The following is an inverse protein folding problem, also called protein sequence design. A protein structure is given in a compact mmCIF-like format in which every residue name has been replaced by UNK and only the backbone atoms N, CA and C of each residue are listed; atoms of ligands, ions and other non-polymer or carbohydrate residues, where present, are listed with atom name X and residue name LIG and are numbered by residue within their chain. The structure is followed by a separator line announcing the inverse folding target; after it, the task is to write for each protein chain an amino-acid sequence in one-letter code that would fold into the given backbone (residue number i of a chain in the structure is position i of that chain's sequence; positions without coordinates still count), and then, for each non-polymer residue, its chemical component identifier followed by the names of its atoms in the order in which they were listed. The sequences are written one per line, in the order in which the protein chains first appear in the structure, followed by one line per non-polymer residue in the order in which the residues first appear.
data_IF_846893056703
#
_entry.id   IF_846893056703
#
_cell.length_a   1.000
_cell.length_b   1.000
_cell.length_c   1.000
_cell.angle_alpha   90.00
_cell.angle_beta   90.00
_cell.angle_gamma   90.00
#
_symmetry.space_group_name_H-M   'P 1'
#
loop_
_entity.id
_entity.type
_entity.pdbx_description
1 polymer ?
#
# COMPACT_ATOMS: atom_id res chain seq x y z
N UNK A 1 -3.66 -20.16 -11.99
CA UNK A 1 -3.45 -20.01 -10.40
C UNK A 1 -4.11 -18.52 -9.57
N UNK A 2 -4.36 -18.86 -7.99
CA UNK A 2 -4.61 -17.63 -7.49
C UNK A 2 -3.37 -16.99 -6.77
N UNK A 3 -3.24 -15.63 -7.36
CA UNK A 3 -2.18 -14.85 -7.38
C UNK A 3 -2.71 -13.81 -6.10
N UNK A 4 -2.04 -14.15 -4.93
CA UNK A 4 -2.25 -12.70 -3.91
C UNK A 4 -1.58 -11.17 -3.96
N UNK A 5 -1.34 -10.24 -4.01
CA UNK A 5 -0.65 -9.21 -4.47
C UNK A 5 -0.48 -8.20 -2.84
N UNK A 6 0.06 -7.65 -2.34
CA UNK A 6 0.10 -6.39 -1.48
C UNK A 6 -0.37 -5.29 -2.24
N UNK A 7 -0.71 -4.19 -1.30
CA UNK A 7 -1.18 -3.11 -1.66
C UNK A 7 0.27 -2.06 -1.54
N UNK A 8 0.64 -1.61 -0.66
CA UNK A 8 1.92 -0.48 0.23
C UNK A 8 3.20 -0.89 -0.25
N UNK A 9 3.87 -0.20 -1.49
CA UNK A 9 5.16 -0.63 -2.20
C UNK A 9 5.27 -1.63 -3.26
N UNK A 10 3.74 -2.21 -3.28
CA UNK A 10 3.94 -3.59 -4.17
C UNK A 10 2.68 -3.21 -5.26
N UNK A 11 1.87 -2.82 -5.01
CA UNK A 11 0.65 -1.36 -6.28
C UNK A 11 0.90 -0.47 -6.14
N UNK A 12 1.22 -0.23 -5.10
CA UNK A 12 0.88 1.80 -5.30
C UNK A 12 2.43 2.48 -4.61
N UNK A 13 2.82 2.85 -5.50
CA UNK A 13 4.23 3.39 -5.26
C UNK A 13 4.73 4.56 -4.81
N UNK A 14 5.30 4.63 -3.60
CA UNK A 14 5.25 5.91 -2.52
C UNK A 14 6.66 6.66 -2.92
N UNK A 15 7.38 6.57 -4.19
CA UNK A 15 8.55 7.11 -3.97
C UNK A 15 8.37 8.81 -4.88
N UNK A 16 9.29 9.60 -3.55
CA UNK A 16 9.02 10.99 -3.58
C UNK A 16 7.57 11.26 -3.34
N UNK A 17 6.37 10.65 -2.82
CA UNK A 17 5.55 10.89 -2.09
C UNK A 17 5.37 11.85 -0.98
N UNK A 18 6.08 11.02 0.07
CA UNK A 18 6.75 10.74 1.60
C UNK A 18 7.38 12.51 1.36
N UNK A 19 8.34 12.51 0.76
CA UNK A 19 9.37 13.66 0.16
C UNK A 19 8.39 14.79 0.55
N UNK A 20 7.71 14.94 -0.77
CA UNK A 20 6.86 15.81 -1.50
C UNK A 20 5.18 16.53 -0.49
N UNK A 21 4.88 15.81 0.46
CA UNK A 21 4.03 15.60 1.21
C UNK A 21 4.67 16.42 2.24
N UNK A 22 5.84 16.03 3.15
CA UNK A 22 6.34 16.38 3.46
C UNK A 22 6.69 18.11 3.90
N UNK A 23 7.43 18.16 2.46
CA UNK A 23 7.88 19.85 2.08
C UNK A 23 6.65 20.78 1.87
N UNK A 24 5.38 19.93 1.42
CA UNK A 24 3.82 20.51 1.57
C UNK A 24 3.77 21.42 3.05
N UNK A 25 4.31 20.41 4.04
CA UNK A 25 3.36 20.62 5.55
C UNK A 25 4.57 21.43 5.56
N UNK A 26 5.27 21.74 5.44
CA UNK A 26 6.90 22.42 6.06
C UNK A 26 7.62 21.75 7.32
N UNK A 27 7.07 20.58 7.45
CA UNK A 27 8.34 19.90 8.16
C UNK A 27 9.86 19.13 7.98
N UNK A 28 10.00 19.46 6.67
CA UNK A 28 11.65 19.19 5.87
C UNK A 28 11.70 20.04 4.76
N UNK A 29 12.69 20.37 4.72
CA UNK A 29 13.71 21.17 4.07
C UNK A 29 13.35 20.80 2.65
N UNK A 30 13.00 21.66 1.65
CA UNK A 30 13.13 21.15 -0.29
C UNK A 30 14.24 19.85 -0.25
N UNK A 31 15.72 20.53 0.05
CA UNK A 31 16.73 19.38 -0.11
C UNK A 31 16.99 17.90 0.26
N UNK A 32 15.79 17.82 1.09
CA UNK A 32 15.98 16.15 1.74
C UNK A 32 16.03 15.55 0.70
N UNK A 33 16.24 14.32 1.25
CA UNK A 33 16.49 13.04 0.18
C UNK A 33 15.03 12.83 -0.36
N UNK A 34 14.86 11.86 -1.34
CA UNK A 34 13.35 11.46 -1.84
C UNK A 34 12.79 10.49 -1.03
N UNK A 35 13.44 9.79 -0.50
CA UNK A 35 12.89 8.37 0.33
C UNK A 35 12.19 8.33 1.44
N UNK A 36 11.32 7.64 1.48
CA UNK A 36 10.23 8.30 2.64
C UNK A 36 11.32 7.66 4.21
N UNK A 37 12.39 6.55 4.21
CA UNK A 37 13.57 6.86 5.23
C UNK A 37 14.32 8.19 5.56
N UNK A 38 14.47 8.83 4.12
CA UNK A 38 15.09 10.50 5.01
C UNK A 38 14.34 10.83 5.21
N UNK A 39 12.93 11.23 5.01
CA UNK A 39 11.98 12.35 5.60
C UNK A 39 11.95 11.44 7.02
N UNK A 40 12.02 10.63 7.63
CA UNK A 40 11.47 9.47 8.40
C UNK A 40 13.14 10.15 9.22
N UNK A 41 14.01 9.47 8.61
CA UNK A 41 15.44 9.59 9.70
C UNK A 41 15.86 11.27 9.99
N UNK A 42 15.18 12.23 9.24
CA UNK A 42 15.43 13.62 9.59
C UNK A 42 14.51 14.22 10.58
N UNK A 43 13.25 13.49 10.76
CA UNK A 43 11.87 14.05 11.93
C UNK A 43 12.67 12.90 13.54
N UNK A 44 13.06 12.00 13.14
CA UNK A 44 13.34 11.22 14.04
C UNK A 44 14.33 11.44 14.50
N UNK A 45 15.70 12.29 14.39
CA UNK A 45 16.65 12.97 14.46
C UNK A 45 16.39 14.15 15.33
N UNK A 46 15.44 14.68 15.48
CA UNK A 46 15.15 16.00 15.44
C UNK A 46 13.75 15.56 16.90
N UNK A 47 13.51 14.37 17.64
CA UNK A 47 12.97 14.31 18.10
C UNK A 47 11.46 14.04 17.76
N UNK A 48 10.86 14.23 16.65
CA UNK A 48 9.61 14.51 15.59
C UNK A 48 9.15 13.22 15.18
N UNK A 49 9.17 11.87 15.92
CA UNK A 49 8.94 10.81 15.47
C UNK A 49 7.19 10.76 15.38
N UNK A 50 6.25 11.79 16.25
CA UNK A 50 5.16 11.98 15.84
C UNK A 50 4.75 12.63 14.93
N UNK A 51 5.33 13.40 14.27
CA UNK A 51 5.24 13.90 12.81
C UNK A 51 5.28 13.32 11.72
N UNK A 52 6.20 12.23 11.81
CA UNK A 52 5.97 10.95 10.70
C UNK A 52 5.22 10.39 10.68
N UNK A 53 4.51 10.27 11.66
CA UNK A 53 3.62 8.88 11.91
C UNK A 53 2.14 9.98 11.60
N UNK A 54 1.94 11.07 11.97
CA UNK A 54 0.97 12.02 11.53
C UNK A 54 0.98 11.73 9.85
N UNK A 55 2.24 12.44 8.97
CA UNK A 55 2.68 12.09 8.05
C UNK A 55 2.37 10.79 7.41
N UNK A 56 2.39 9.70 7.66
CA UNK A 56 1.81 8.47 7.00
C UNK A 56 -0.03 8.37 6.93
N UNK A 57 -0.61 9.05 7.98
CA UNK A 57 -1.95 8.94 8.06
C UNK A 57 -2.12 10.40 6.88
N UNK A 58 -1.66 11.23 6.84
CA UNK A 58 -2.03 11.81 6.10
C UNK A 58 -1.43 11.74 4.03
N UNK A 59 -0.42 10.91 4.07
CA UNK A 59 0.13 10.28 2.84
C UNK A 59 -0.88 9.02 2.45
N UNK A 60 -1.22 8.42 3.27
CA UNK A 60 -2.34 6.76 3.12
C UNK A 60 -3.62 7.51 2.67
N UNK A 61 -4.14 8.55 3.47
CA UNK A 61 -5.75 9.51 3.43
C UNK A 61 -5.95 10.05 2.22
N UNK A 62 -5.27 11.15 2.75
CA UNK A 62 -5.49 12.85 1.64
C UNK A 62 -4.39 13.09 0.24
N UNK A 63 -3.24 12.14 0.46
CA UNK A 63 -2.75 12.42 -0.98
C UNK A 63 -2.43 10.82 -1.67
N UNK A 64 -3.32 10.00 -1.75
CA UNK A 64 -3.58 9.08 -2.55
C UNK A 64 -2.89 9.69 -3.96
N UNK A 65 -3.48 11.16 -3.93
CA UNK A 65 -3.50 10.86 -5.58
C UNK A 65 -1.81 11.64 -6.38
N UNK A 66 -1.17 12.00 -5.15
CA UNK A 66 0.31 12.18 -5.60
C UNK A 66 1.17 10.48 -5.77
N UNK A 67 0.56 9.22 -5.50
CA UNK A 67 0.91 7.97 -5.91
C UNK A 67 0.52 7.68 -7.06
N UNK A 68 1.68 7.21 -8.05
CA UNK A 68 0.69 6.17 -8.74
C UNK A 68 1.52 4.68 -8.83
N UNK A 69 1.00 3.52 -9.25
CA UNK A 69 0.54 2.19 -9.37
C UNK A 69 2.22 1.76 -10.10
N UNK A 70 3.16 1.12 -9.62
CA UNK A 70 4.24 1.06 -9.83
C UNK A 70 4.24 0.55 -11.60
N UNK A 71 4.98 0.85 -12.52
CA UNK A 71 5.34 0.48 -13.48
C UNK A 71 4.96 -1.10 -14.02
N UNK A 72 4.00 -1.54 -14.76
CA UNK A 72 3.67 -3.07 -15.31
C UNK A 72 2.62 -3.76 -14.65
N UNK A 73 2.28 -2.79 -13.34
CA UNK A 73 0.90 -3.62 -12.88
C UNK A 73 0.04 -3.69 -13.58
N UNK A 74 -0.69 -3.28 -14.30
CA UNK A 74 -1.70 -3.05 -15.00
C UNK A 74 -1.62 -4.09 -16.20
N UNK A 75 -0.71 -4.06 -16.58
CA UNK A 75 -0.26 -5.15 -17.86
C UNK A 75 -0.21 -6.39 -16.99
N UNK A 76 0.73 -6.57 -16.13
CA UNK A 76 0.43 -7.61 -15.23
C UNK A 76 -0.85 -8.43 -14.71
N UNK A 77 -1.91 -7.36 -14.56
CA UNK A 77 -3.03 -7.71 -14.19
C UNK A 77 -3.77 -8.41 -15.30
N UNK A 78 -3.55 -7.74 -16.60
CA UNK A 78 -4.49 -7.78 -17.69
C UNK A 78 -3.72 -9.09 -18.40
N UNK A 79 -2.73 -9.31 -18.46
CA UNK A 79 -1.96 -10.94 -18.59
C UNK A 79 -2.39 -12.04 -17.64
N UNK A 80 -2.30 -11.29 -16.34
CA UNK A 80 -2.62 -12.90 -15.23
C UNK A 80 -4.39 -13.03 -15.58
N UNK A 81 -5.41 -12.44 -15.72
CA UNK A 81 -6.92 -12.39 -16.43
C UNK A 81 -6.59 -13.26 -17.11
N UNK A 82 -6.45 -12.99 -18.59
CA UNK A 82 -6.35 -13.25 -19.88
C UNK A 82 -5.82 -14.80 -20.09
N UNK A 83 -4.86 -15.34 -19.19
CA UNK A 83 -3.98 -16.50 -18.97
C UNK A 83 -4.47 -17.11 -17.55
N UNK A 84 -6.34 -16.83 -17.61
CA UNK A 84 -7.29 -18.07 -16.41
C UNK A 84 -6.39 -17.76 -15.46
N UNK A 85 -6.14 -16.56 -14.89
CA UNK A 85 -5.70 -16.89 -12.96
C UNK A 85 -6.45 -15.77 -12.48
N UNK A 86 -6.51 -16.13 -11.14
CA UNK A 86 -7.02 -14.79 -10.56
C UNK A 86 -6.44 -14.16 -9.42
N UNK A 87 -6.34 -12.81 -9.58
CA UNK A 87 -5.63 -11.60 -8.92
C UNK A 87 -6.51 -11.26 -8.39
N UNK A 88 -5.61 -11.48 -6.42
CA UNK A 88 -6.20 -10.95 -5.23
C UNK A 88 -5.68 -10.18 -4.64
N UNK A 89 -6.05 -8.90 -4.07
CA UNK A 89 -5.51 -7.64 -3.25
C UNK A 89 -5.62 -7.99 -1.87
N UNK A 90 -4.29 -8.40 -1.30
CA UNK A 90 -3.95 -9.03 0.11
C UNK A 90 -3.38 -7.83 0.76
N UNK A 91 -4.09 -6.74 1.45
CA UNK A 91 -2.78 -5.99 2.37
C UNK A 91 -3.24 -5.65 3.62
N UNK A 92 -2.14 -5.79 4.66
CA UNK A 92 -1.91 -4.99 5.83
C UNK A 92 -2.59 -3.33 6.10
N UNK A 93 -3.46 -3.29 6.20
CA UNK A 93 -4.10 -1.50 6.24
C UNK A 93 -5.04 -1.66 7.62
N UNK A 94 -4.53 -0.57 8.00
CA UNK A 94 -5.71 0.03 8.90
C UNK A 94 -6.71 0.87 8.62
N UNK A 95 -7.24 0.94 9.52
CA UNK A 95 -8.54 1.50 8.55
C UNK A 95 -8.55 3.25 9.01
N UNK A 96 -8.06 3.51 9.61
CA UNK A 96 -7.82 4.91 9.93
C UNK A 96 -6.04 4.81 11.01
N UNK A 97 -5.30 6.35 10.57
CA UNK A 97 -4.32 6.40 10.91
C UNK A 97 -4.15 6.38 12.61
N UNK A 98 -3.16 5.98 12.90
CA UNK A 98 -2.30 5.96 14.26
C UNK A 98 -2.56 7.55 15.00
N UNK A 99 -2.28 8.27 14.19
CA UNK A 99 -2.21 9.82 14.73
C UNK A 99 -2.59 10.66 13.95
N UNK A 100 -3.02 11.81 14.08
CA UNK A 100 -3.48 13.10 12.95
C UNK A 100 -4.79 13.24 12.98
N UNK A 101 -5.47 13.38 12.19
CA UNK A 101 -6.71 13.62 11.15
C UNK A 101 -7.49 12.50 11.17
N UNK A 102 -8.51 11.76 11.22
CA UNK A 102 -9.19 10.63 10.73
C UNK A 102 -9.15 10.73 9.47
N UNK A 103 -8.73 10.07 8.72
CA UNK A 103 -9.20 9.26 7.28
C UNK A 103 -9.71 7.83 7.10
N UNK A 104 -9.86 7.81 6.36
CA UNK A 104 -10.68 6.27 5.67
C UNK A 104 -9.37 5.99 4.63
N UNK A 105 -8.62 5.13 5.24
CA UNK A 105 -7.13 4.60 4.82
C UNK A 105 -7.85 3.57 3.72
N UNK A 106 -8.34 2.81 3.84
CA UNK A 106 -9.20 1.61 3.27
C UNK A 106 -10.06 2.06 1.62
N UNK A 107 -10.74 3.35 2.29
CA UNK A 107 -11.64 3.84 1.31
C UNK A 107 -10.55 4.68 0.14
N UNK A 108 -10.06 5.18 0.64
CA UNK A 108 -8.06 5.95 0.10
C UNK A 108 -7.41 4.71 -0.83
N UNK A 109 -6.97 3.98 -0.31
CA UNK A 109 -6.52 3.05 -1.24
C UNK A 109 -7.55 1.89 -2.50
N UNK A 110 -8.92 2.13 -2.02
CA UNK A 110 -9.95 1.93 -3.12
C UNK A 110 -9.77 2.48 -4.39
N UNK A 111 -10.28 3.98 -3.71
CA UNK A 111 -9.98 5.34 -4.73
C UNK A 111 -9.03 5.23 -5.41
N UNK A 112 -8.16 4.80 -5.19
CA UNK A 112 -6.44 4.71 -5.70
C UNK A 112 -7.04 3.67 -7.30
N UNK A 113 -7.09 2.27 -6.48
CA UNK A 113 -7.54 1.34 -7.49
C UNK A 113 -8.16 1.55 -8.61
N UNK A 114 -9.61 1.98 -8.18
CA UNK A 114 -9.72 2.57 -9.00
C UNK A 114 -9.73 3.57 -9.65
N UNK A 115 -9.26 4.89 -9.46
CA UNK A 115 -8.56 5.92 -10.41
C UNK A 115 -7.72 5.24 -11.54
N UNK A 116 -7.13 4.35 -11.06
CA UNK A 116 -5.93 4.04 -11.56
C UNK A 116 -6.47 2.53 -12.97
N UNK A 117 -7.79 2.26 -12.60
CA UNK A 117 -8.93 1.51 -13.90
C UNK A 117 -8.40 0.22 -13.55
N UNK A 118 -7.64 -0.23 -11.87
CA UNK A 118 -6.94 -1.67 -11.61
C UNK A 118 -8.21 -2.48 -11.15
N UNK A 119 -9.10 -1.80 -10.60
CA UNK A 119 -10.65 -2.73 -10.59
C UNK A 119 -11.22 -3.00 -12.00
N UNK A 120 -11.93 -4.34 -12.27
CA UNK A 120 -12.72 -4.55 -13.05
C UNK A 120 -12.09 -5.80 -14.03
N UNK A 121 -12.56 -5.77 -15.30
CA UNK A 121 -12.48 -7.01 -16.25
C UNK A 121 -11.13 -7.80 -16.27
N UNK A 122 -10.17 -6.86 -16.73
CA UNK A 122 -8.49 -6.55 -16.80
C UNK A 122 -8.05 -6.31 -14.97
N UNK A 123 -8.40 -6.19 -14.51
CA UNK A 123 -7.76 -5.72 -12.80
C UNK A 123 -8.50 -6.60 -11.75
N UNK A 124 -8.89 -6.18 -10.67
CA UNK A 124 -8.95 -6.68 -9.38
C UNK A 124 -11.06 -7.25 -9.38
N UNK A 125 -11.36 -7.95 -9.41
CA UNK A 125 -12.82 -8.23 -8.78
C UNK A 125 -12.79 -6.66 -7.40
N UNK A 126 -13.82 -6.17 -7.32
CA UNK A 126 -14.38 -5.59 -6.16
C UNK A 126 -14.12 -6.57 -4.89
N UNK A 127 -14.66 -7.92 -4.81
CA UNK A 127 -15.16 -8.39 -3.52
C UNK A 127 -13.75 -9.40 -3.94
N UNK A 128 -12.97 -9.31 -4.28
CA UNK A 128 -11.21 -10.11 -3.68
C UNK A 128 -10.20 -9.03 -4.06
N UNK A 129 -10.75 -7.32 -3.22
CA UNK A 129 -9.74 -6.81 -2.69
C UNK A 129 -10.38 -6.99 -1.10
N UNK A 130 -8.83 -7.00 -0.37
CA UNK A 130 -8.77 -7.91 1.27
C UNK A 130 -8.10 -6.55 2.02
N UNK A 131 -8.31 -5.45 2.68
CA UNK A 131 -7.67 -5.14 3.95
C UNK A 131 -7.85 -5.59 4.70
N UNK A 132 -7.19 -6.12 5.57
CA UNK A 132 -6.69 -6.70 6.94
C UNK A 132 -6.27 -5.92 7.63
N UNK A 133 -6.00 -5.80 8.92
CA UNK A 133 -6.28 -4.99 10.37
C UNK A 133 -4.88 -5.24 10.88
N UNK A 134 -4.47 -6.77 10.52
CA UNK A 134 -3.45 -7.06 11.40
C UNK A 134 -2.90 -8.12 10.39
N UNK A 135 -0.81 -7.60 10.30
CA UNK A 135 -0.15 -9.29 9.70
C UNK A 135 -0.75 -10.03 10.01
N UNK A 136 -1.15 -10.83 10.95
CA UNK A 136 -1.82 -12.04 11.17
C UNK A 136 -3.09 -12.53 10.60
N UNK A 137 -4.21 -11.58 10.05
CA UNK A 137 -4.88 -11.61 9.59
C UNK A 137 -5.11 -11.78 8.16
N UNK A 138 -3.72 -11.03 7.66
CA UNK A 138 -3.46 -10.74 6.24
C UNK A 138 -3.18 -12.73 5.42
N UNK A 139 -2.20 -13.12 6.98
CA UNK A 139 -1.69 -14.44 6.32
C UNK A 139 -2.99 -15.48 6.17
N UNK A 140 -4.09 -14.76 7.18
CA UNK A 140 -4.97 -16.24 7.45
C UNK A 140 -5.83 -15.89 6.43
N UNK A 141 -5.88 -14.67 5.78
CA UNK A 141 -6.49 -14.53 4.07
C UNK A 141 -5.90 -15.29 3.52
N UNK A 142 -4.89 -15.04 3.42
CA UNK A 142 -3.29 -15.52 2.20
C UNK A 142 -4.38 -16.84 2.07
N UNK A 143 -3.95 -17.54 2.89
CA UNK A 143 -3.95 -19.35 3.54
C UNK A 143 -5.93 -19.16 2.85
N UNK A 144 -7.01 -18.53 3.12
CA UNK A 144 -7.97 -18.96 3.06
C UNK A 144 -8.54 -18.78 1.89
N UNK A 145 -7.83 -18.25 0.83
CA UNK A 145 -8.16 -17.55 -0.43
C UNK A 145 -7.22 -18.43 -1.24
N UNK A 146 -6.02 -19.43 -0.65
CA UNK A 146 -5.31 -20.51 -1.14
C UNK A 146 -4.83 -19.99 -2.35
N UNK A 147 -4.17 -18.77 -1.87
CA UNK A 147 -3.20 -17.95 -3.07
C UNK A 147 -2.02 -18.85 -3.15
N UNK A 148 -1.65 -19.12 -4.64
CA UNK A 148 -0.74 -20.35 -4.98
C UNK A 148 0.35 -19.58 -5.31
N UNK A 149 0.93 -18.19 -4.98
CA UNK A 149 1.57 -17.03 -5.08
C UNK A 149 1.38 -15.66 -4.29
N UNK A 150 2.30 -15.09 -3.83
CA UNK A 150 2.00 -14.01 -3.39
C UNK A 150 3.22 -13.20 -3.53
N UNK A 151 2.67 -11.82 -3.92
CA UNK A 151 3.53 -11.11 -3.84
C UNK A 151 3.57 -9.52 -2.80
N UNK A 152 5.03 -9.27 -2.07
CA UNK A 152 4.92 -8.88 -1.40
C UNK A 152 6.07 -7.72 -0.97
N UNK A 153 6.23 -6.62 -0.44
CA UNK A 153 7.46 -6.17 -0.64
C UNK A 153 8.20 -6.63 0.92
N UNK A 154 7.62 -6.93 1.75
CA UNK A 154 8.38 -7.13 3.19
C UNK A 154 8.19 -9.10 3.31
N UNK A 155 9.51 -9.00 3.41
CA UNK A 155 9.72 -10.53 3.29
C UNK A 155 9.32 -11.31 4.33
N UNK A 156 9.29 -10.58 5.63
CA UNK A 156 8.92 -10.83 7.11
C UNK A 156 7.20 -11.65 6.95
N UNK A 157 6.72 -11.05 5.89
CA UNK A 157 5.24 -11.28 5.77
C UNK A 157 4.78 -12.80 5.84
N UNK A 158 6.01 -13.37 4.68
CA UNK A 158 6.33 -14.56 4.05
C UNK A 158 6.71 -15.68 4.89
N UNK A 159 7.71 -15.18 6.09
CA UNK A 159 8.26 -15.66 7.13
C UNK A 159 7.04 -15.65 8.71
N UNK A 160 5.70 -15.34 8.32
CA UNK A 160 4.77 -15.72 9.74
C UNK A 160 4.20 -17.01 9.37
N UNK A 161 4.48 -17.36 10.77
CA UNK A 161 3.46 -18.17 11.08
C UNK A 161 2.19 -18.88 10.53
N UNK A 162 1.60 -20.04 9.34
CA UNK A 162 0.48 -20.04 9.17
C UNK A 162 0.75 -19.13 7.33
N UNK A 163 1.85 -18.64 6.82
CA UNK A 163 1.70 -18.38 5.50
C UNK A 163 2.10 -19.86 4.78
N UNK A 164 1.11 -19.79 3.68
CA UNK A 164 1.22 -21.36 2.78
C UNK A 164 1.89 -21.43 2.00
#
# INVERSE_FOLDING_TARGET
MRIGIDFDNTIACYDGVFCRAAIERGLVPSEIGRSKNAVRDFLRARGEDHAFTELQGYVYGARMDLANPYDGVAEFLRRARAGGHTPYLVSHKTRQPFRGPTYDLHAAARGFLDAHGLVGPSGFDAPDIHFELTKQAKVTRIAALRCEAFIDDLPEILALPGFP
#
